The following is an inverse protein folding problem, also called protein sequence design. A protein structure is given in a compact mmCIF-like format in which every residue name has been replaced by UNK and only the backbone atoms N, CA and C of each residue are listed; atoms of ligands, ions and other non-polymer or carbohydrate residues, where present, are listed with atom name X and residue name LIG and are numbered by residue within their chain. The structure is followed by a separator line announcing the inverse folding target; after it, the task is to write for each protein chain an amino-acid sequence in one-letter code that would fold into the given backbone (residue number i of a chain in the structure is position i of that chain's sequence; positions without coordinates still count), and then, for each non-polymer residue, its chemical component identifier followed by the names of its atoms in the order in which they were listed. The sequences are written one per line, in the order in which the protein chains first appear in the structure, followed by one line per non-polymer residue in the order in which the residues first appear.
data_IF_077243906521
#
_entry.id   IF_077243906521
#
_cell.length_a   1.000
_cell.length_b   1.000
_cell.length_c   1.000
_cell.angle_alpha   90.00
_cell.angle_beta   90.00
_cell.angle_gamma   90.00
#
_symmetry.space_group_name_H-M   'P 1'
#
loop_
_entity.id
_entity.type
_entity.pdbx_description
1 polymer ?
#
# COMPACT_ATOMS: atom_id res chain seq x y z
N UNK A 1 9.80 23.15 5.88
CA UNK A 1 10.38 22.04 5.12
C UNK A 1 8.94 21.18 5.62
N UNK A 2 8.23 20.89 4.23
CA UNK A 2 6.70 20.01 4.82
C UNK A 2 6.58 18.44 4.42
N UNK A 3 6.11 17.91 5.42
CA UNK A 3 6.59 16.48 5.35
C UNK A 3 5.44 16.16 4.28
N UNK A 4 5.44 15.20 3.55
CA UNK A 4 4.04 14.87 2.46
C UNK A 4 3.52 13.75 3.17
N UNK A 5 4.42 12.50 4.09
CA UNK A 5 3.93 11.54 4.30
C UNK A 5 4.63 11.05 6.19
N UNK A 6 3.29 10.86 7.07
CA UNK A 6 3.98 10.90 8.11
C UNK A 6 4.79 9.95 8.07
N UNK A 7 6.15 9.61 9.15
CA UNK A 7 7.22 9.11 9.35
C UNK A 7 6.58 6.89 9.91
N UNK A 8 5.50 7.58 10.56
CA UNK A 8 4.52 6.14 10.69
C UNK A 8 4.07 5.72 10.16
N UNK A 9 3.26 6.13 9.33
CA UNK A 9 2.49 5.66 7.63
C UNK A 9 3.94 4.87 6.97
N UNK A 10 4.63 5.74 7.00
CA UNK A 10 5.94 5.30 5.72
C UNK A 10 6.68 3.79 6.51
N UNK A 11 6.57 3.79 8.20
CA UNK A 11 6.84 2.86 8.50
C UNK A 11 5.80 1.26 8.66
N UNK A 12 4.58 1.88 8.84
CA UNK A 12 3.03 1.09 8.78
C UNK A 12 3.21 0.25 7.31
N UNK A 13 3.27 0.96 6.06
CA UNK A 13 3.61 0.72 4.67
C UNK A 13 4.25 -0.12 5.05
N UNK A 14 5.70 0.17 4.99
CA UNK A 14 6.96 -0.93 5.06
C UNK A 14 6.74 -2.09 5.89
N UNK A 15 6.21 -1.65 7.16
CA UNK A 15 5.97 -3.48 7.78
C UNK A 15 4.66 -4.34 7.07
N UNK A 16 3.90 -3.43 6.42
CA UNK A 16 2.64 -4.33 6.29
C UNK A 16 3.03 -4.94 4.39
N UNK A 17 3.90 -4.11 3.74
CA UNK A 17 3.74 -4.64 2.06
C UNK A 17 5.26 -4.58 1.98
N UNK A 18 6.34 -5.27 2.92
CA UNK A 18 7.54 -5.52 2.38
C UNK A 18 7.41 -6.74 1.41
N UNK A 19 6.64 -7.74 1.25
CA UNK A 19 6.74 -9.10 0.72
C UNK A 19 5.78 -8.46 -0.47
N UNK A 20 5.40 -7.45 -0.45
CA UNK A 20 5.29 -7.28 -2.09
C UNK A 20 6.12 -6.95 -3.17
N UNK A 21 5.85 -7.75 -4.22
CA UNK A 21 6.93 -8.03 -5.15
C UNK A 21 7.07 -6.60 -6.00
N UNK A 22 6.29 -5.73 -6.19
CA UNK A 22 6.32 -4.31 -7.22
C UNK A 22 7.48 -4.02 -5.64
N UNK A 23 7.27 -3.43 -4.09
CA UNK A 23 7.53 -2.98 -3.64
C UNK A 23 9.13 -3.46 -2.95
N UNK A 24 9.35 -4.39 -3.38
CA UNK A 24 10.71 -5.09 -2.67
C UNK A 24 11.59 -4.37 -4.47
N UNK A 25 10.98 -4.63 -5.26
CA UNK A 25 11.74 -4.36 -6.73
C UNK A 25 11.98 -2.94 -6.75
N UNK A 26 10.92 -1.82 -6.28
CA UNK A 26 11.11 -0.54 -6.05
C UNK A 26 12.55 -0.29 -5.14
N UNK A 27 12.35 -0.93 -3.61
CA UNK A 27 13.03 -0.73 -3.01
C UNK A 27 14.51 -1.33 -3.31
N UNK A 28 15.02 -2.25 -3.97
CA UNK A 28 16.43 -2.66 -4.59
C UNK A 28 16.62 -1.93 -5.76
N UNK A 29 15.76 -1.32 -6.57
CA UNK A 29 16.32 -0.42 -8.01
C UNK A 29 16.66 0.70 -7.72
N UNK A 30 15.85 1.68 -6.83
CA UNK A 30 16.14 3.15 -6.23
C UNK A 30 16.43 3.59 -4.92
N UNK A 31 16.96 2.83 -4.35
CA UNK A 31 18.05 3.03 -3.21
C UNK A 31 18.98 4.39 -3.65
N UNK A 32 19.62 3.96 -5.06
CA UNK A 32 20.40 5.02 -5.16
C UNK A 32 19.92 6.28 -6.10
N UNK A 33 18.37 6.70 -6.34
CA UNK A 33 17.79 8.10 -6.10
C UNK A 33 17.73 8.37 -4.92
N UNK A 34 16.70 7.89 -4.07
CA UNK A 34 16.83 8.41 -3.11
C UNK A 34 18.23 9.32 -1.86
N UNK A 35 19.33 8.95 -2.00
CA UNK A 35 20.68 9.74 -2.04
C UNK A 35 20.61 10.86 -2.98
N UNK A 36 19.93 11.15 -4.00
CA UNK A 36 19.89 12.18 -4.95
C UNK A 36 19.01 12.86 -4.48
N UNK A 37 17.66 12.39 -3.86
CA UNK A 37 16.74 13.33 -3.43
C UNK A 37 16.64 13.91 -2.29
N UNK A 38 17.77 14.42 -1.87
CA UNK A 38 18.32 14.72 -0.29
C UNK A 38 17.25 15.55 0.58
N UNK A 39 16.75 16.71 -0.76
CA UNK A 39 16.12 17.84 -0.44
C UNK A 39 14.60 17.47 -0.08
N UNK A 40 14.08 16.71 -0.92
CA UNK A 40 12.74 16.02 -0.94
C UNK A 40 12.29 15.33 0.27
N UNK A 41 13.68 14.78 -0.27
CA UNK A 41 13.65 13.35 1.41
C UNK A 41 12.84 11.81 1.00
N UNK A 42 12.64 12.21 -0.17
CA UNK A 42 11.56 10.82 -0.74
C UNK A 42 12.01 9.62 -1.38
N UNK A 43 11.64 8.52 -0.31
CA UNK A 43 11.72 7.44 0.13
C UNK A 43 11.40 6.66 -0.91
N UNK A 44 11.79 5.17 -1.14
CA UNK A 44 11.82 4.53 -2.19
C UNK A 44 10.13 3.67 -1.65
N UNK A 45 9.41 3.97 -0.61
CA UNK A 45 7.96 3.47 -0.24
C UNK A 45 7.61 5.17 -1.01
N UNK A 46 7.46 5.76 -0.87
CA UNK A 46 6.59 7.29 -1.50
C UNK A 46 7.00 6.71 -3.05
N UNK A 47 8.33 6.43 -3.46
CA UNK A 47 8.03 6.05 -5.21
C UNK A 47 6.69 4.73 -5.29
N UNK A 48 6.95 3.90 -4.70
CA UNK A 48 6.24 2.66 -4.61
C UNK A 48 4.67 2.90 -3.99
N UNK A 49 4.36 4.14 -3.56
CA UNK A 49 3.16 4.75 -3.30
C UNK A 49 2.28 5.42 -4.50
N UNK A 50 3.36 6.28 -4.81
CA UNK A 50 2.86 6.67 -6.53
C UNK A 50 3.06 6.20 -7.71
N UNK A 51 4.14 5.24 -7.91
CA UNK A 51 3.80 4.30 -8.87
C UNK A 51 2.53 3.64 -8.67
N UNK A 52 2.09 2.70 -7.68
CA UNK A 52 0.86 2.02 -7.40
C UNK A 52 -0.62 2.56 -7.74
N UNK A 53 -0.78 4.40 -7.28
CA UNK A 53 -1.72 4.95 -7.28
C UNK A 53 -1.66 5.36 -8.79
N UNK A 54 -0.99 5.44 -9.54
CA UNK A 54 -0.94 6.06 -10.50
C UNK A 54 -1.52 4.70 -11.78
N UNK A 55 -0.96 3.35 -11.65
CA UNK A 55 -0.78 2.24 -12.51
C UNK A 55 -2.48 1.75 -11.73
N UNK A 56 -3.20 2.16 -10.51
CA UNK A 56 -4.46 1.88 -10.46
C UNK A 56 -5.89 2.89 -11.41
N UNK A 57 -4.77 4.07 -11.61
CA UNK A 57 -5.91 5.53 -11.77
C UNK A 57 -5.80 4.76 -13.67
N UNK A 58 -4.58 4.10 -14.32
CA UNK A 58 -4.97 4.09 -15.04
C UNK A 58 -5.76 2.95 -15.55
N UNK A 59 -5.28 1.60 -14.91
CA UNK A 59 -6.47 0.48 -14.68
C UNK A 59 -7.90 0.48 -14.25
N UNK A 60 -8.47 1.37 -13.80
CA UNK A 60 -9.75 2.14 -13.52
C UNK A 60 -10.19 2.61 -15.36
N UNK A 61 -9.15 2.73 -15.96
CA UNK A 61 -9.81 3.57 -17.06
C UNK A 61 -10.37 4.74 -17.85
N UNK A 62 -10.18 5.64 -15.98
CA UNK A 62 -10.92 6.74 -15.48
C UNK A 62 -10.90 7.86 -16.58
N UNK A 63 -11.97 8.21 -17.17
CA UNK A 63 -11.62 9.48 -18.13
C UNK A 63 -11.06 11.00 -17.83
N UNK A 64 -11.05 10.69 -16.94
CA UNK A 64 -10.28 11.59 -15.57
C UNK A 64 -8.77 11.82 -15.56
N UNK A 65 -8.54 10.63 -15.93
CA UNK A 65 -6.79 9.80 -15.46
C UNK A 65 -6.37 11.16 -17.21
N UNK A 66 -5.67 11.90 -17.02
CA UNK A 66 -4.54 12.10 -18.47
C UNK A 66 -3.27 12.14 -18.63
N UNK A 67 -3.36 10.81 -19.33
CA UNK A 67 -2.18 10.15 -19.62
C UNK A 67 -1.20 11.44 -20.18
N UNK A 68 -1.52 12.43 -21.05
CA UNK A 68 -0.28 12.87 -21.27
C UNK A 68 0.01 14.01 -20.79
N UNK A 69 -0.85 14.49 -19.68
CA UNK A 69 -0.19 15.21 -18.43
C UNK A 69 0.33 14.95 -17.22
N UNK A 70 0.28 13.17 -16.72
CA UNK A 70 1.13 12.41 -15.98
C UNK A 70 2.01 13.14 -15.36
N UNK A 71 3.56 13.32 -16.04
CA UNK A 71 4.22 14.00 -15.19
C UNK A 71 3.78 15.32 -14.52
N UNK A 72 3.54 16.25 -15.94
CA UNK A 72 3.28 17.41 -15.02
C UNK A 72 2.72 17.68 -13.98
N UNK A 73 1.79 17.12 -13.92
CA UNK A 73 0.18 17.07 -12.64
C UNK A 73 1.43 16.26 -12.13
N UNK A 74 2.30 15.37 -11.77
CA UNK A 74 3.15 14.43 -10.75
C UNK A 74 3.93 15.62 -10.04
N UNK A 75 4.88 16.25 -10.79
CA UNK A 75 5.75 16.89 -11.06
C UNK A 75 5.03 18.40 -10.13
N UNK A 76 4.36 18.94 -10.74
CA UNK A 76 3.33 20.20 -9.90
C UNK A 76 3.16 19.38 -8.41
N UNK A 77 2.55 18.23 -8.29
CA UNK A 77 2.28 17.42 -7.07
C UNK A 77 3.43 17.52 -5.81
N UNK A 78 4.42 17.41 -6.33
CA UNK A 78 6.29 16.90 -5.60
C UNK A 78 6.78 18.15 -5.50
N UNK A 79 6.52 19.12 -6.58
CA UNK A 79 6.99 20.56 -6.68
C UNK A 79 6.74 20.85 -5.24
N UNK A 80 5.56 21.31 -4.57
CA UNK A 80 5.02 21.78 -3.50
C UNK A 80 5.95 21.55 -2.22
N UNK A 81 6.45 20.38 -2.26
CA UNK A 81 7.26 19.86 -1.32
C UNK A 81 8.95 19.60 -1.17
N UNK A 82 9.53 20.27 -2.43
CA UNK A 82 10.96 20.42 -3.01
C UNK A 82 11.05 21.80 -2.53
N UNK A 83 12.21 21.56 -1.93
CA UNK A 83 13.09 22.87 -1.20
C UNK A 83 14.13 23.06 -2.25
N UNK A 84 14.60 22.14 -3.02
CA UNK A 84 15.91 22.19 -3.89
C UNK A 84 15.04 23.02 -5.03
N UNK A 85 17.08 23.64 -5.51
CA UNK A 85 17.27 24.76 -6.72
C UNK A 85 16.47 24.50 -7.50
N UNK A 86 15.80 24.52 -8.52
CA UNK A 86 15.03 24.60 -9.53
C UNK A 86 14.24 23.30 -9.72
N UNK A 87 14.20 23.37 -8.29
CA UNK A 87 13.03 21.63 -8.10
C UNK A 87 13.65 20.25 -9.06
N UNK A 88 15.13 20.16 -8.57
CA UNK A 88 15.31 19.13 -9.24
C UNK A 88 15.11 17.74 -8.63
N UNK A 89 14.66 17.76 -7.29
CA UNK A 89 14.86 16.51 -6.68
C UNK A 89 13.03 16.01 -6.92
N UNK A 90 12.08 17.10 -7.16
CA UNK A 90 11.17 16.71 -7.50
C UNK A 90 10.96 16.31 -9.45
N UNK A 91 11.89 16.72 -9.95
CA UNK A 91 11.96 16.70 -11.18
C UNK A 91 12.71 14.94 -11.40
N UNK A 92 13.26 14.49 -10.82
CA UNK A 92 14.04 13.10 -10.56
C UNK A 92 12.93 12.31 -10.02
N UNK A 93 12.29 12.71 -9.39
CA UNK A 93 11.13 11.50 -8.44
C UNK A 93 10.06 11.60 -9.34
N UNK A 94 9.61 12.08 -10.05
CA UNK A 94 8.40 12.50 -11.18
C UNK A 94 8.91 11.12 -12.22
N UNK A 95 10.35 11.64 -13.07
CA UNK A 95 10.46 10.85 -13.50
C UNK A 95 10.84 9.26 -12.91
N UNK A 96 11.54 9.08 -12.30
CA UNK A 96 11.83 7.72 -11.55
C UNK A 96 10.47 7.42 -11.69
N UNK A 97 9.66 7.53 -11.05
CA UNK A 97 8.09 6.95 -11.07
C UNK A 97 7.33 7.02 -12.00
N UNK A 98 7.06 7.79 -12.96
CA UNK A 98 6.44 7.63 -14.57
C UNK A 98 7.25 6.43 -14.99
N UNK A 99 8.43 6.55 -15.09
CA UNK A 99 9.34 5.18 -15.90
C UNK A 99 9.39 4.06 -15.01
N UNK A 100 8.98 3.78 -14.00
CA UNK A 100 9.03 2.84 -13.13
C UNK A 100 7.04 2.20 -13.20
N UNK A 101 5.72 3.57 -13.45
CA UNK A 101 4.85 2.93 -14.08
C UNK A 101 4.89 2.21 -15.52
N UNK A 102 6.04 2.44 -16.12
CA UNK A 102 5.69 2.44 -17.86
C UNK A 102 6.17 1.23 -17.53
N UNK A 103 7.33 0.47 -17.02
CA UNK A 103 8.35 -0.74 -17.32
C UNK A 103 7.08 -1.52 -16.39
N UNK A 104 6.00 -1.63 -15.44
CA UNK A 104 5.29 -2.26 -14.64
C UNK A 104 3.73 -2.59 -15.88
N UNK A 105 3.58 -1.70 -16.58
CA UNK A 105 2.62 -1.53 -17.14
C UNK A 105 3.14 -2.38 -18.59
N UNK A 106 4.31 -2.46 -19.41
CA UNK A 106 4.68 -3.23 -20.07
C UNK A 106 4.89 -4.70 -19.72
N UNK A 107 4.88 -5.00 -18.56
CA UNK A 107 5.09 -6.59 -18.32
C UNK A 107 3.54 -7.47 -18.40
N UNK A 108 2.43 -5.84 -18.48
CA UNK A 108 1.03 -6.83 -18.69
C UNK A 108 0.80 -6.39 -20.47
N UNK A 109 1.47 -6.54 -21.12
CA UNK A 109 1.44 -5.57 -22.84
C UNK A 109 1.34 -6.74 -23.62
N UNK A 110 1.56 -7.67 -23.13
CA UNK A 110 1.69 -8.87 -23.79
C UNK A 110 0.67 -9.53 -24.99
N UNK A 111 -1.00 -9.03 -23.75
CA UNK A 111 -1.62 -9.52 -24.51
C UNK A 111 -2.84 -8.12 -24.16
N UNK A 112 -2.65 -7.33 -23.73
CA UNK A 112 -3.30 -6.14 -23.66
C UNK A 112 -2.45 -4.55 -23.92
N UNK A 113 -2.82 -4.11 -25.35
CA UNK A 113 -2.39 -3.32 -26.28
C UNK A 113 -2.81 -1.60 -25.92
N UNK A 114 -3.66 -1.79 -24.40
CA UNK A 114 -4.16 -0.63 -24.01
C UNK A 114 -3.36 -0.18 -22.88
N UNK A 115 -2.31 -1.16 -22.16
CA UNK A 115 -1.39 -1.27 -21.17
C UNK A 115 -0.22 -0.52 -21.96
N UNK A 116 0.22 -1.34 -23.42
CA UNK A 116 1.54 -0.99 -24.13
C UNK A 116 1.35 0.80 -24.35
N UNK A 117 0.02 0.90 -24.75
CA UNK A 117 -0.39 2.57 -25.37
C UNK A 117 0.27 3.44 -24.25
N UNK A 118 -0.62 2.99 -22.52
CA UNK A 118 -0.85 3.85 -21.57
C UNK A 118 1.27 4.20 -21.26
N UNK A 119 1.98 2.74 -21.43
CA UNK A 119 3.67 2.93 -20.78
C UNK A 119 4.03 3.85 -22.09
N UNK A 120 3.64 3.54 -23.58
CA UNK A 120 4.00 4.35 -24.53
C UNK A 120 4.11 6.04 -24.69
N UNK A 121 2.79 6.04 -24.19
CA UNK A 121 2.47 7.82 -23.97
C UNK A 121 2.65 8.32 -22.49
N UNK A 122 2.82 7.78 -21.76
CA UNK A 122 3.67 8.21 -20.14
C UNK A 122 5.29 8.17 -20.44
N UNK A 123 6.03 7.44 -21.61
CA UNK A 123 7.17 7.88 -21.57
C UNK A 123 7.62 9.55 -21.97
N UNK A 124 6.51 9.58 -23.06
CA UNK A 124 6.50 10.58 -24.20
C UNK A 124 5.88 11.94 -23.30
N UNK A 125 5.65 12.00 -22.07
CA UNK A 125 5.29 13.02 -21.08
C UNK A 125 6.65 13.92 -20.35
N UNK A 126 7.81 12.49 -20.41
CA UNK A 126 8.73 13.00 -19.71
C UNK A 126 9.35 14.21 -20.14
N UNK A 127 10.54 15.24 -19.23
CA UNK A 127 10.93 16.63 -20.11
C UNK A 127 12.50 15.91 -21.01
N UNK A 128 12.20 16.54 -22.31
CA UNK A 128 13.03 16.26 -23.30
C UNK A 128 14.55 15.98 -23.53
N UNK A 129 14.57 16.82 -22.07
CA UNK A 129 16.06 17.08 -21.42
C UNK A 129 16.49 16.30 -20.33
N UNK A 130 15.67 15.20 -20.01
CA UNK A 130 15.56 14.43 -19.05
C UNK A 130 16.28 13.06 -19.79
N UNK A 131 17.37 12.53 -19.08
CA UNK A 131 17.77 11.17 -19.33
C UNK A 131 17.09 9.95 -18.81
N UNK A 132 16.18 9.99 -19.42
CA UNK A 132 14.71 8.87 -18.89
C UNK A 132 15.45 7.73 -19.48
N UNK A 133 15.68 7.56 -20.80
CA UNK A 133 16.55 6.29 -21.19
C UNK A 133 17.43 5.78 -20.54
N UNK A 134 18.27 6.80 -19.88
CA UNK A 134 19.48 6.15 -19.35
C UNK A 134 18.75 6.06 -17.67
N UNK A 135 17.79 6.52 -17.09
CA UNK A 135 16.87 6.27 -16.25
C UNK A 135 16.11 4.68 -16.33
N UNK A 136 15.64 4.52 -17.31
CA UNK A 136 15.23 3.26 -18.09
C UNK A 136 16.06 2.03 -17.65
N UNK A 137 17.59 2.09 -18.14
CA UNK A 137 18.31 1.33 -18.42
C UNK A 137 19.15 0.89 -17.56
N UNK A 138 19.44 1.97 -16.29
CA UNK A 138 19.56 1.92 -15.28
C UNK A 138 18.75 1.38 -14.03
N UNK A 139 17.51 1.19 -14.09
CA UNK A 139 16.26 0.44 -13.11
C UNK A 139 16.15 -1.09 -14.13
N UNK A 140 16.55 -1.14 -15.37
CA UNK A 140 16.48 -2.72 -16.04
C UNK A 140 17.53 -3.25 -16.23
N UNK A 141 18.43 -2.57 -16.04
CA UNK A 141 19.90 -3.63 -15.56
C UNK A 141 20.04 -3.51 -14.20
N UNK A 142 19.06 -3.16 -13.28
CA UNK A 142 18.96 -3.83 -11.66
C UNK A 142 17.76 -4.99 -11.64
N UNK A 143 17.14 -5.03 -12.62
CA UNK A 143 16.17 -6.14 -12.62
C UNK A 143 16.40 -7.29 -13.26
N UNK A 144 17.46 -6.93 -14.61
CA UNK A 144 17.93 -8.51 -15.66
C UNK A 144 18.99 -8.68 -14.49
N UNK A 145 19.40 -8.31 -13.60
CA UNK A 145 19.91 -8.93 -12.06
C UNK A 145 19.71 -10.06 -11.21
N UNK A 146 18.42 -10.00 -10.86
CA UNK A 146 17.21 -10.31 -10.60
C UNK A 146 15.94 -11.41 -11.34
N UNK A 147 16.83 -11.82 -12.70
CA UNK A 147 16.16 -12.75 -13.61
C UNK A 147 14.70 -13.45 -13.11
N UNK A 148 14.72 -14.32 -11.81
CA UNK A 148 13.86 -15.24 -11.48
C UNK A 148 12.48 -13.97 -10.71
N UNK A 149 13.14 -12.66 -10.39
CA UNK A 149 12.16 -11.37 -9.78
C UNK A 149 11.67 -10.81 -11.54
N UNK A 150 11.84 -11.09 -12.35
CA UNK A 150 11.36 -10.40 -13.69
C UNK A 150 10.23 -11.72 -13.82
N UNK A 151 10.48 -12.97 -13.60
CA UNK A 151 9.27 -13.68 -14.17
C UNK A 151 8.31 -13.68 -12.93
N UNK A 152 8.52 -13.52 -11.88
CA UNK A 152 8.03 -13.19 -10.66
C UNK A 152 6.80 -11.86 -10.63
N UNK A 153 7.64 -10.89 -11.30
CA UNK A 153 6.93 -9.76 -11.13
C UNK A 153 5.90 -9.58 -12.66
N UNK A 154 6.37 -10.26 -13.84
CA UNK A 154 5.47 -10.81 -14.84
C UNK A 154 4.11 -11.24 -14.69
N UNK A 155 4.39 -12.60 -13.65
CA UNK A 155 3.33 -12.74 -12.94
C UNK A 155 1.97 -12.30 -11.93
N UNK A 156 2.81 -11.38 -11.31
CA UNK A 156 2.14 -10.65 -10.49
C UNK A 156 1.23 -9.27 -11.10
N UNK A 157 2.16 -9.43 -11.90
CA UNK A 157 1.50 -7.53 -12.53
C UNK A 157 0.13 -7.85 -13.44
N UNK A 158 0.52 -9.14 -14.30
CA UNK A 158 -0.85 -9.82 -14.79
C UNK A 158 -1.74 -10.43 -13.86
N UNK A 159 -1.84 -11.02 -12.90
CA UNK A 159 -2.72 -11.05 -12.03
C UNK A 159 -3.27 -10.31 -11.16
N UNK A 160 -2.20 -9.17 -10.94
CA UNK A 160 -3.01 -7.85 -10.35
C UNK A 160 -3.98 -7.15 -11.38
N UNK A 161 -3.57 -6.74 -12.53
CA UNK A 161 -4.18 -6.16 -13.21
C UNK A 161 -5.72 -6.80 -13.88
N UNK A 162 -5.90 -8.10 -13.79
CA UNK A 162 -6.78 -8.82 -13.89
C UNK A 162 -7.95 -8.78 -12.63
N UNK A 163 -7.10 -8.42 -11.69
CA UNK A 163 -8.27 -9.10 -10.30
C UNK A 163 -9.08 -7.81 -9.75
N UNK A 164 -10.17 -7.95 -9.91
CA UNK A 164 -11.00 -6.88 -10.13
C UNK A 164 -11.57 -6.29 -8.66
N UNK A 165 -10.81 -6.85 -7.11
CA UNK A 165 -10.98 -6.80 -6.31
C UNK A 165 -9.71 -6.80 -5.38
N UNK A 166 -8.28 -6.28 -6.22
CA UNK A 166 -7.30 -6.03 -5.77
C UNK A 166 -6.63 -4.60 -6.18
N UNK A 167 -6.76 -3.90 -4.99
CA UNK A 167 -6.56 -2.17 -5.06
C UNK A 167 -5.79 -2.02 -4.17
N UNK A 168 -4.21 -1.63 -4.87
CA UNK A 168 -3.20 -1.92 -4.10
C UNK A 168 -2.89 -0.18 -3.17
N UNK A 169 -3.68 0.72 -4.40
CA UNK A 169 -3.63 1.94 -3.90
C UNK A 169 -5.06 2.40 -2.68
N UNK A 170 -5.83 1.93 -2.78
CA UNK A 170 -7.09 1.61 -1.78
C UNK A 170 -6.23 0.62 -0.56
N UNK A 171 -5.74 -0.13 -0.60
CA UNK A 171 -4.90 -0.90 0.63
C UNK A 171 -3.49 0.36 1.61
N UNK A 172 -3.31 0.98 0.18
CA UNK A 172 -2.32 1.97 1.40
C UNK A 172 -2.89 2.89 1.76
N UNK A 173 -3.94 3.22 1.21
CA UNK A 173 -4.56 4.58 1.52
C UNK A 173 -5.42 4.12 2.92
N UNK A 174 -5.90 3.22 3.24
CA UNK A 174 -6.55 2.50 4.59
C UNK A 174 -5.35 2.20 5.53
N UNK A 175 -4.15 1.87 5.30
CA UNK A 175 -3.02 1.61 6.15
C UNK A 175 -2.87 3.18 6.44
N UNK A 176 -2.53 4.43 5.59
CA UNK A 176 -2.55 5.51 5.79
C UNK A 176 -3.09 6.23 6.82
N UNK A 177 -4.51 6.16 6.35
CA UNK A 177 -5.98 6.70 7.15
C UNK A 177 -6.25 5.76 8.60
N UNK A 178 -5.58 4.17 8.54
CA UNK A 178 -5.87 3.40 9.79
C UNK A 178 -4.05 4.08 10.63
N UNK A 179 -3.42 4.39 9.89
CA UNK A 179 -2.72 5.03 10.80
C UNK A 179 -2.98 6.33 11.98
N UNK A 180 -3.86 7.09 11.59
CA UNK A 180 -4.96 7.33 12.75
C UNK A 180 -6.15 6.84 13.67
N UNK A 181 -5.91 5.54 13.40
CA UNK A 181 -6.67 4.36 14.39
C UNK A 181 -4.76 4.31 15.64
N UNK A 182 -5.21 4.47 16.88
CA UNK A 182 -4.01 4.42 17.89
C UNK A 182 -3.29 3.23 17.23
N UNK A 183 -1.64 3.33 17.12
CA UNK A 183 -0.79 2.33 16.64
C UNK A 183 -1.07 1.21 17.67
N UNK A 184 -1.22 1.79 19.19
CA UNK A 184 -1.58 1.18 20.39
C UNK A 184 -2.33 -0.28 20.13
N UNK A 185 -3.37 0.17 19.61
CA UNK A 185 -4.57 -0.69 19.29
C UNK A 185 -4.04 -1.91 18.30
N UNK A 186 -3.46 -1.99 17.43
CA UNK A 186 -2.74 -2.19 16.04
C UNK A 186 -1.95 -3.70 16.97
N UNK A 187 -0.88 -2.58 17.58
CA UNK A 187 0.10 -3.32 18.46
C UNK A 187 -0.43 -4.70 19.61
N UNK A 188 -1.45 -3.88 20.28
CA UNK A 188 -1.97 -4.82 21.28
C UNK A 188 -3.17 -6.01 20.68
N UNK A 189 -3.03 -5.81 19.62
CA UNK A 189 -4.49 -6.82 18.46
C UNK A 189 -3.65 -7.63 17.54
N UNK A 190 -2.22 -7.22 17.41
CA UNK A 190 -1.12 -8.40 16.67
C UNK A 190 -0.97 -9.83 17.24
N UNK A 191 -0.67 -9.78 18.44
CA UNK A 191 -0.71 -10.91 19.13
C UNK A 191 -1.77 -12.17 18.90
N UNK A 192 -2.81 -11.28 18.35
CA UNK A 192 -4.32 -12.29 18.45
C UNK A 192 -4.51 -12.84 17.39
N UNK A 193 -4.00 -12.34 16.37
CA UNK A 193 -4.06 -12.91 14.99
C UNK A 193 -3.13 -13.32 14.08
N UNK A 194 -3.54 -14.33 13.12
CA UNK A 194 -2.70 -15.08 12.22
C UNK A 194 -1.80 -14.37 11.79
N UNK A 195 -0.46 -15.24 11.63
CA UNK A 195 0.30 -14.38 10.55
C UNK A 195 0.00 -14.21 9.38
N UNK A 196 -0.27 -14.75 8.43
CA UNK A 196 -0.91 -14.78 7.04
C UNK A 196 -1.87 -13.70 7.03
N UNK A 197 -1.71 -12.42 6.09
CA UNK A 197 -2.28 -11.12 5.98
C UNK A 197 -2.76 -10.34 7.13
N UNK A 198 -2.02 -10.89 7.97
CA UNK A 198 -1.92 -10.45 9.60
C UNK A 198 -2.49 -9.06 9.89
N UNK A 199 -1.84 -7.97 9.71
CA UNK A 199 -2.25 -6.45 9.94
C UNK A 199 -3.43 -6.32 8.45
N UNK A 200 -3.04 -6.74 7.83
CA UNK A 200 -4.83 -6.63 6.63
C UNK A 200 -5.83 -6.92 7.47
N UNK A 201 -6.22 -8.26 7.67
CA UNK A 201 -6.84 -8.74 8.53
C UNK A 201 -7.19 -7.90 10.31
N UNK A 202 -6.34 -7.15 10.56
CA UNK A 202 -6.68 -6.40 12.23
C UNK A 202 -7.24 -5.38 11.48
N UNK A 203 -6.78 -4.51 10.32
CA UNK A 203 -7.28 -3.30 9.56
C UNK A 203 -8.89 -3.70 9.19
N UNK A 204 -8.98 -4.73 8.86
CA UNK A 204 -10.22 -5.09 8.60
C UNK A 204 -11.40 -5.28 9.16
N UNK A 205 -10.82 -5.99 10.53
CA UNK A 205 -11.46 -6.19 11.69
C UNK A 205 -11.71 -4.69 12.34
N UNK A 206 -10.59 -3.83 12.46
CA UNK A 206 -11.38 -2.82 12.99
C UNK A 206 -12.01 -1.87 12.63
N UNK A 207 -11.79 -2.00 11.10
CA UNK A 207 -12.91 -1.25 10.20
C UNK A 207 -14.37 -1.68 10.46
N UNK A 208 -14.71 -2.98 10.43
CA UNK A 208 -15.85 -3.74 11.12
C UNK A 208 -17.04 -3.33 12.06
N UNK A 209 -15.52 -3.45 12.97
CA UNK A 209 -16.52 -2.85 14.21
C UNK A 209 -16.57 -1.68 14.54
N UNK A 210 -16.03 -0.55 13.87
CA UNK A 210 -16.57 1.02 14.23
C UNK A 210 -17.42 1.09 13.31
N UNK A 211 -17.47 0.58 12.47
CA UNK A 211 -18.80 0.28 11.35
C UNK A 211 -20.41 -0.33 12.23
N UNK A 212 -19.78 -1.00 12.98
CA UNK A 212 -21.11 -1.53 13.59
C UNK A 212 -21.48 -0.55 14.63
N UNK A 213 -20.64 -0.04 15.60
CA UNK A 213 -20.70 0.78 16.61
C UNK A 213 -21.56 0.81 17.81
N UNK A 214 -21.99 -0.84 18.01
CA UNK A 214 -22.77 -1.36 19.05
C UNK A 214 -22.32 -2.87 19.74
N UNK A 215 -22.15 -3.06 20.72
CA UNK A 215 -21.35 -3.99 21.90
C UNK A 215 -22.21 -5.45 20.77
N UNK A 216 -23.60 -5.73 20.67
CA UNK A 216 -23.88 -6.93 20.01
C UNK A 216 -23.55 -7.50 18.61
N UNK A 217 -23.09 -6.44 17.90
CA UNK A 217 -22.98 -6.42 16.83
C UNK A 217 -20.86 -6.72 16.28
N UNK A 218 -20.48 -5.72 17.57
CA UNK A 218 -18.98 -6.36 17.75
C UNK A 218 -18.94 -7.25 17.79
N UNK A 219 -19.57 -8.10 18.86
CA UNK A 219 -20.02 -9.41 19.03
C UNK A 219 -19.89 -10.70 18.11
N UNK A 220 -20.76 -10.22 17.62
CA UNK A 220 -20.68 -10.67 16.45
C UNK A 220 -19.40 -11.07 14.71
N UNK A 221 -19.15 -9.79 14.80
CA UNK A 221 -17.94 -9.42 14.12
C UNK A 221 -16.74 -10.67 14.63
N UNK A 222 -16.68 -10.04 15.58
CA UNK A 222 -15.34 -11.01 16.71
C UNK A 222 -15.29 -12.30 16.43
N UNK A 223 -16.75 -13.08 16.52
CA UNK A 223 -17.16 -14.13 16.48
C UNK A 223 -17.09 -14.93 15.18
N UNK A 224 -16.75 -14.11 14.07
CA UNK A 224 -16.61 -14.36 12.90
C UNK A 224 -15.31 -14.81 12.13
N UNK A 225 -14.67 -13.52 12.40
CA UNK A 225 -13.21 -13.45 12.44
C UNK A 225 -12.23 -14.62 12.97
N UNK A 226 -12.88 -15.05 14.67
CA UNK A 226 -12.36 -16.78 14.91
C UNK A 226 -12.71 -17.84 14.38
N UNK A 227 -14.19 -18.38 13.60
CA UNK A 227 -14.85 -19.24 12.83
C UNK A 227 -13.91 -18.75 11.49
N UNK A 228 -13.96 -18.12 11.19
CA UNK A 228 -12.86 -17.63 9.47
C UNK A 228 -11.11 -17.89 9.58
N UNK A 229 -10.82 -18.42 11.16
CA UNK A 229 -9.28 -18.71 11.39
C UNK A 229 -8.57 -17.00 10.89
N UNK A 230 -9.02 -15.90 11.45
CA UNK A 230 -8.06 -14.87 11.45
C UNK A 230 -7.63 -14.40 12.60
N UNK A 231 -8.43 -14.37 13.36
CA UNK A 231 -8.31 -14.51 15.00
C UNK A 231 -8.06 -15.37 15.45
N UNK A 232 -6.79 -15.81 16.72
CA UNK A 232 -6.90 -17.23 16.99
C UNK A 232 -7.47 -17.33 17.77
N UNK A 233 -8.02 -18.54 18.31
CA UNK A 233 -9.02 -18.85 19.54
C UNK A 233 -8.41 -19.94 20.74
N UNK A 234 -7.28 -19.87 20.32
CA UNK A 234 -6.26 -21.11 21.33
C UNK A 234 -6.90 -21.03 22.66
N UNK A 235 -7.83 -22.39 22.89
CA UNK A 235 -8.27 -22.88 23.85
C UNK A 235 -8.71 -21.62 24.30
N UNK A 236 -9.95 -21.01 23.78
CA UNK A 236 -10.74 -19.94 24.33
C UNK A 236 -9.97 -18.82 24.93
N UNK A 237 -8.52 -18.56 25.38
CA UNK A 237 -7.87 -18.36 26.41
C UNK A 237 -7.96 -16.46 26.23
N UNK A 238 -7.94 -16.33 25.01
CA UNK A 238 -8.06 -15.37 24.19
C UNK A 238 -9.18 -14.23 24.20
N UNK A 239 -10.47 -14.49 24.48
CA UNK A 239 -11.54 -13.77 24.42
C UNK A 239 -11.42 -12.71 25.44
N UNK A 240 -10.86 -12.84 26.70
CA UNK A 240 -10.85 -11.78 27.78
C UNK A 240 -9.54 -10.92 27.23
N UNK A 241 -8.44 -11.37 26.76
CA UNK A 241 -7.37 -10.71 25.93
C UNK A 241 -8.30 -9.60 25.30
N UNK A 242 -8.91 -9.97 24.19
CA UNK A 242 -9.70 -9.48 23.06
C UNK A 242 -10.58 -7.96 23.73
N UNK A 243 -11.41 -8.85 24.73
CA UNK A 243 -12.51 -7.59 25.30
C UNK A 243 -11.55 -6.70 26.11
N UNK A 244 -10.25 -6.99 26.77
CA UNK A 244 -9.74 -5.98 27.34
C UNK A 244 -8.84 -4.85 26.38
N UNK A 245 -8.76 -5.23 25.31
CA UNK A 245 -7.67 -4.43 24.38
C UNK A 245 -9.26 -3.54 23.85
N UNK A 246 -10.34 -4.39 23.46
CA UNK A 246 -11.90 -3.18 22.34
C UNK A 246 -11.86 -2.64 23.65
N UNK A 247 -11.87 -2.67 25.07
CA UNK A 247 -12.74 -2.03 26.24
C UNK A 247 -11.64 -0.93 26.59
N UNK A 248 -10.16 -1.15 26.25
CA UNK A 248 -9.13 -0.38 26.81
C UNK A 248 -8.89 1.03 25.81
N UNK A 249 -9.51 0.79 24.45
CA UNK A 249 -9.35 1.77 22.97
C UNK A 249 -11.27 2.26 23.09
N UNK A 250 -11.55 2.05 23.79
CA UNK A 250 -13.27 2.64 24.15
C UNK A 250 -14.21 2.01 22.84
N UNK A 251 -13.88 0.66 22.07
CA UNK A 251 -14.66 0.10 20.96
C UNK A 251 -15.20 -0.94 21.36
N UNK A 252 -15.88 -1.54 22.89
CA UNK A 252 -16.85 -2.13 23.58
C UNK A 252 -16.64 -1.73 24.94
N UNK A 253 -18.11 -1.50 25.39
CA UNK A 253 -18.69 -0.86 26.77
C UNK A 253 -19.23 -1.95 27.37
N UNK A 254 -19.51 -2.79 26.93
CA UNK A 254 -19.97 -3.79 27.93
C UNK A 254 -19.29 -4.41 28.93
N UNK A 255 -19.35 -5.59 29.84
CA UNK A 255 -18.49 -6.10 31.17
C UNK A 255 -17.96 -7.69 30.50
N UNK A 256 -17.15 -8.03 31.03
CA UNK A 256 -16.14 -9.05 30.54
C UNK A 256 -17.10 -10.48 30.80
N UNK A 257 -18.10 -10.24 31.78
CA UNK A 257 -19.15 -11.55 31.45
C UNK A 257 -20.17 -11.72 30.40
N UNK A 258 -20.80 -9.99 30.24
CA UNK A 258 -21.27 -10.00 28.87
C UNK A 258 -20.84 -10.62 27.29
N UNK A 259 -19.60 -10.11 27.28
CA UNK A 259 -18.83 -10.41 25.91
C UNK A 259 -18.80 -11.68 26.21
N UNK A 260 -18.06 -12.90 27.25
CA UNK A 260 -18.16 -14.05 27.60
C UNK A 260 -19.06 -14.38 26.71
N UNK A 261 -20.35 -14.44 27.42
CA UNK A 261 -21.42 -14.98 27.58
C UNK A 261 -21.65 -14.55 25.96
N UNK A 262 -21.67 -13.91 25.26
CA UNK A 262 -21.76 -13.36 23.91
C UNK A 262 -21.42 -14.15 23.01
N UNK A 263 -19.87 -13.81 23.36
CA UNK A 263 -18.82 -15.27 22.30
C UNK A 263 -18.85 -16.29 22.90
N UNK A 264 -19.28 -17.27 23.74
CA UNK A 264 -19.72 -18.50 24.04
C UNK A 264 -20.99 -19.02 23.23
N UNK A 265 -21.91 -17.92 22.89
CA UNK A 265 -23.53 -18.36 22.27
C UNK A 265 -23.04 -18.52 20.56
N UNK A 266 -22.14 -17.35 20.64
CA UNK A 266 -21.80 -17.49 18.14
C UNK A 266 -20.81 -18.34 18.28
N UNK A 267 -20.14 -18.94 19.22
CA UNK A 267 -18.77 -20.14 19.29
C UNK A 267 -19.28 -21.53 19.43
N UNK A 268 -20.52 -21.46 19.62
CA UNK A 268 -21.25 -22.49 20.13
C UNK A 268 -21.24 -23.49 18.67
#
# INVERSE_FOLDING_TARGET
MKQRLQPKSVALINDTLQDNVIMRLINTSCKQFESRMNTLRFSTIEIFIETVEIIDEIRKQSSDYDIKNSYDCLFCYLRDYDESKDNVDAKLAASVIIVWVSILLNYCSKDKMFYADSSDGLLETLPKDSKWRDLVQNIQSRLSKLQEQEDELSKYMCDYIDNPKKWLSVQIRDIIDYNGMNKKLIDDLKPHFYSDNQLENIIAYIKDIQEAGNDPAIAKITAQYIKNKKISDYNNSYLKPLWTILKSHGLYTATSNNWNKAMNNLLS
#
